data_IF_339276731175
#
_entry.id   IF_339276731175
#
_cell.length_a   1.000
_cell.length_b   1.000
_cell.length_c   1.000
_cell.angle_alpha   90.00
_cell.angle_beta   90.00
_cell.angle_gamma   90.00
#
_symmetry.space_group_name_H-M   'P 1'
#
loop_
_entity.id
_entity.type
_entity.pdbx_description
1 polymer ?
#
# COMPACT_ATOMS: atom_id res chain seq x y z
N UNK A 1 25.25 2.74 -5.33
CA UNK A 1 24.44 1.86 -4.69
C UNK A 1 22.82 1.83 -5.11
N UNK A 2 22.52 2.30 -6.20
CA UNK A 2 21.00 2.55 -6.25
C UNK A 2 19.99 2.20 -6.41
N UNK A 3 20.82 0.83 -7.31
CA UNK A 3 19.56 0.38 -7.76
C UNK A 3 18.80 -1.06 -7.02
N UNK A 4 19.20 -1.52 -5.84
CA UNK A 4 18.60 -2.24 -5.33
C UNK A 4 18.06 -1.27 -4.30
N UNK A 5 18.03 -0.05 -3.79
CA UNK A 5 17.83 0.82 -2.80
C UNK A 5 16.68 1.24 -2.98
N UNK A 6 16.18 1.73 -4.52
CA UNK A 6 15.17 2.05 -5.16
C UNK A 6 14.42 1.13 -5.78
N UNK A 7 14.74 -0.25 -5.66
CA UNK A 7 13.56 -1.20 -6.11
C UNK A 7 12.87 -1.90 -4.72
N UNK A 8 13.68 -1.59 -3.16
CA UNK A 8 13.21 -1.98 -2.21
C UNK A 8 12.39 -0.47 -1.57
N UNK A 9 12.52 0.94 -2.23
CA UNK A 9 11.55 2.32 -1.54
C UNK A 9 10.89 2.06 -2.44
N UNK A 10 10.53 1.56 -3.65
CA UNK A 10 9.55 1.14 -4.83
C UNK A 10 8.62 0.23 -4.03
N UNK A 11 9.09 -0.93 -3.50
CA UNK A 11 8.19 -2.07 -2.76
C UNK A 11 7.97 -1.49 -1.63
N UNK A 12 8.64 -0.56 -0.70
CA UNK A 12 7.59 -0.39 0.76
C UNK A 12 6.21 0.56 0.13
N UNK A 13 6.74 1.37 -0.54
CA UNK A 13 5.72 2.55 -0.94
C UNK A 13 4.44 1.66 -1.64
N UNK A 14 4.35 0.71 -2.41
CA UNK A 14 3.80 -0.19 -2.78
C UNK A 14 2.74 -0.82 -1.65
N UNK A 15 3.69 -2.46 -0.84
CA UNK A 15 3.10 -2.92 -0.84
C UNK A 15 2.69 -2.51 1.02
N UNK A 16 3.85 -1.28 1.41
CA UNK A 16 3.48 -1.08 2.82
C UNK A 16 2.19 -0.80 3.11
N UNK A 17 2.04 -0.12 2.65
CA UNK A 17 0.12 0.64 3.05
C UNK A 17 -0.85 -0.46 2.81
N UNK A 18 -0.96 -1.52 1.30
CA UNK A 18 -1.83 -1.97 1.57
C UNK A 18 -1.85 -3.55 2.59
N UNK A 19 -0.09 -4.05 2.56
CA UNK A 19 0.02 -4.63 3.82
C UNK A 19 -0.74 -4.26 5.13
N UNK A 20 -0.39 -3.20 5.66
CA UNK A 20 -0.92 -2.58 7.00
C UNK A 20 -2.48 -2.51 6.77
N UNK A 21 -3.38 -2.22 5.72
CA UNK A 21 -4.68 -1.83 5.86
C UNK A 21 -5.37 -3.68 5.81
N UNK A 22 -4.30 -4.41 4.86
CA UNK A 22 -5.17 -5.81 4.77
C UNK A 22 -5.28 -6.79 6.36
N UNK A 23 -3.93 -6.27 6.90
CA UNK A 23 -4.10 -6.63 8.51
C UNK A 23 -4.88 -6.16 9.63
N UNK A 24 -4.76 -4.81 9.42
CA UNK A 24 -5.93 -3.70 10.35
C UNK A 24 -7.05 -3.26 10.05
N UNK A 25 -7.68 -3.80 8.76
CA UNK A 25 -9.01 -3.02 8.50
C UNK A 25 -9.56 -4.25 7.86
N UNK A 26 -10.65 -5.12 8.30
CA UNK A 26 -11.49 -5.77 8.39
C UNK A 26 -12.48 -5.47 6.55
N UNK A 27 -12.70 -4.08 6.63
CA UNK A 27 -13.04 -3.80 5.09
C UNK A 27 -12.45 -4.07 3.96
N UNK A 28 -11.12 -3.77 4.22
CA UNK A 28 -9.76 -3.67 2.79
C UNK A 28 -10.40 -4.81 1.73
N UNK A 29 -10.19 -4.47 0.63
CA UNK A 29 -10.88 -5.36 -0.42
C UNK A 29 -9.62 -5.51 -1.68
N UNK A 30 -9.77 -6.53 -2.32
CA UNK A 30 -8.87 -6.69 -3.64
C UNK A 30 -8.83 -5.32 -4.28
N UNK A 31 -10.04 -4.91 -4.58
CA UNK A 31 -9.43 -3.26 -5.53
C UNK A 31 -9.14 -2.32 -5.22
N UNK A 32 -9.19 -2.15 -4.02
CA UNK A 32 -8.24 -1.14 -2.85
C UNK A 32 -6.59 -1.33 -2.88
N UNK A 33 -6.69 -2.89 -2.96
CA UNK A 33 -5.02 -3.50 -2.70
C UNK A 33 -4.72 -3.36 -4.04
N UNK A 34 -5.18 -3.83 -5.03
CA UNK A 34 -4.64 -3.68 -6.79
C UNK A 34 -4.18 -1.51 -6.47
N UNK A 35 -5.48 -0.95 -6.80
CA UNK A 35 -5.54 0.56 -6.64
C UNK A 35 -3.80 0.93 -5.87
N UNK A 36 -4.04 0.37 -4.30
CA UNK A 36 -2.92 0.95 -3.66
C UNK A 36 -1.36 0.91 -4.11
N UNK A 37 -1.27 -0.78 -4.49
CA UNK A 37 0.13 -1.48 -5.23
C UNK A 37 0.46 -0.67 -6.42
N UNK A 38 -0.21 -0.32 -7.35
CA UNK A 38 -0.33 0.41 -8.84
C UNK A 38 0.07 1.73 -8.38
N UNK A 39 -0.81 2.87 -7.42
CA UNK A 39 0.02 4.09 -7.19
C UNK A 39 1.28 4.45 -6.31
N UNK A 40 1.21 3.43 -5.52
CA UNK A 40 2.56 3.43 -4.84
C UNK A 40 3.85 3.22 -5.90
N UNK A 41 3.85 2.32 -6.31
CA UNK A 41 4.65 2.24 -7.60
C UNK A 41 4.13 3.73 -8.53
N UNK A 42 3.86 4.20 -9.35
CA UNK A 42 3.28 5.36 -9.48
C UNK A 42 4.31 6.42 -9.40
N UNK A 43 4.09 6.59 -7.73
CA UNK A 43 4.27 7.56 -7.32
C UNK A 43 5.50 7.52 -6.57
N UNK A 44 6.77 6.59 -6.36
CA UNK A 44 7.32 6.46 -6.30
C UNK A 44 8.73 6.79 -7.69
N UNK A 45 7.64 5.50 -8.76
CA UNK A 45 8.77 5.81 -9.51
C UNK A 45 8.40 7.41 -10.06
N UNK A 46 7.43 8.25 -10.14
CA UNK A 46 7.39 9.58 -10.71
C UNK A 46 7.99 10.53 -9.59
N UNK A 47 7.91 10.13 -8.46
CA UNK A 47 9.65 10.74 -8.11
C UNK A 47 10.89 11.03 -8.25
N UNK A 48 11.35 9.42 -8.40
CA UNK A 48 12.22 9.49 -8.51
C UNK A 48 12.83 10.40 -9.99
N UNK A 49 12.02 9.53 -11.03
CA UNK A 49 11.94 10.42 -12.38
C UNK A 49 11.91 11.83 -12.60
N UNK A 50 11.34 12.74 -11.41
CA UNK A 50 11.52 14.08 -11.58
C UNK A 50 12.58 14.55 -10.68
N UNK A 51 13.19 13.80 -9.99
CA UNK A 51 14.14 14.42 -9.32
C UNK A 51 14.09 15.17 -7.92
N UNK A 52 13.14 14.59 -7.28
CA UNK A 52 12.30 15.11 -6.25
C UNK A 52 12.95 14.97 -5.27
N UNK A 53 13.70 13.90 -5.08
CA UNK A 53 14.18 13.77 -3.91
C UNK A 53 15.83 14.60 -3.55
N UNK A 54 16.24 14.84 -5.00
CA UNK A 54 17.35 16.15 -5.02
C UNK A 54 16.85 17.36 -4.53
N UNK A 55 15.55 17.64 -5.20
CA UNK A 55 14.92 19.13 -4.64
C UNK A 55 14.52 19.10 -3.36
N UNK A 56 13.87 18.16 -2.53
CA UNK A 56 13.10 18.42 -1.24
C UNK A 56 13.65 17.87 -0.57
N UNK A 57 14.74 16.56 -0.50
CA UNK A 57 15.38 15.86 0.39
C UNK A 57 14.69 14.78 1.15
N UNK A 58 13.52 14.57 0.15
CA UNK A 58 12.48 13.53 1.05
C UNK A 58 12.65 12.30 0.12
N UNK A 59 12.59 11.44 0.39
CA UNK A 59 13.06 10.10 0.20
C UNK A 59 11.21 9.79 -0.45
N UNK A 60 11.44 9.00 -1.79
CA UNK A 60 10.57 8.83 -2.94
C UNK A 60 9.62 8.00 -1.87
N UNK A 61 9.93 6.75 -1.11
CA UNK A 61 9.18 5.86 -0.40
C UNK A 61 8.03 6.42 0.46
N UNK A 62 8.16 7.52 0.87
CA UNK A 62 6.95 8.79 1.73
C UNK A 62 6.37 9.00 1.28
N UNK A 63 6.80 9.78 0.13
CA UNK A 63 4.70 10.01 -0.70
C UNK A 63 4.30 8.98 -1.45
N UNK A 64 5.12 8.16 -1.82
CA UNK A 64 4.99 6.44 -2.52
C UNK A 64 3.91 5.88 -1.49
N UNK A 65 4.39 5.96 -0.09
CA UNK A 65 3.34 5.09 0.65
C UNK A 65 2.18 5.52 1.02
N UNK A 66 2.39 7.30 1.42
CA UNK A 66 1.31 7.98 1.93
C UNK A 66 0.14 7.95 1.08
N UNK A 67 0.99 8.44 -0.31
CA UNK A 67 -0.61 8.18 -1.86
C UNK A 67 -0.81 7.13 -1.71
N UNK A 68 -0.05 6.48 -1.80
CA UNK A 68 -1.23 4.51 -2.08
C UNK A 68 -1.94 4.68 -0.71
N UNK A 69 -1.24 4.54 0.35
CA UNK A 69 -2.30 4.20 1.11
C UNK A 69 -3.91 5.16 0.89
N UNK A 70 -3.86 6.22 0.89
CA UNK A 70 -5.12 7.18 0.78
C UNK A 70 -5.69 6.58 -0.53
N UNK A 71 -4.72 6.41 -1.66
CA UNK A 71 -5.53 5.51 -2.63
C UNK A 71 -6.13 4.37 -2.95
N UNK A 72 -5.46 3.45 -2.02
CA UNK A 72 -5.86 2.87 -1.75
C UNK A 72 -7.43 2.39 -0.37
N UNK A 73 -7.39 3.28 0.39
CA UNK A 73 -8.78 3.35 1.24
C UNK A 73 -10.08 4.04 0.27
N UNK A 74 -9.50 5.11 -0.49
CA UNK A 74 -10.71 5.78 -1.51
C UNK A 74 -11.05 4.66 -1.89
N UNK A 75 -10.43 4.06 -3.01
CA UNK A 75 -10.80 2.89 -3.73
C UNK A 75 -11.22 1.82 -3.06
N UNK A 76 -10.72 1.18 -1.98
CA UNK A 76 -11.67 0.06 -1.08
C UNK A 76 -12.89 0.63 -0.82
N UNK A 77 -13.71 2.15 -0.16
CA UNK A 77 -14.43 2.74 0.25
C UNK A 77 -15.50 2.57 -1.17
N UNK A 78 -15.38 3.03 -1.97
CA UNK A 78 -15.85 2.97 -3.33
C UNK A 78 -16.13 1.70 -4.20
N UNK A 79 -15.53 0.75 -3.61
CA UNK A 79 -15.56 -0.95 -4.63
C UNK A 79 -16.34 -1.68 -3.43
N UNK A 80 -16.89 -2.47 -4.00
CA UNK A 80 -17.68 -3.99 -3.31
C UNK A 80 -16.61 -4.26 -2.17
N UNK A 81 -17.44 -4.50 -0.97
CA UNK A 81 -17.16 -5.02 0.28
C UNK A 81 -16.36 -6.11 -0.51
N UNK A 82 -15.09 -6.84 0.76
CA UNK A 82 -14.74 -7.74 0.75
C UNK A 82 -15.49 -9.37 0.42
N UNK A 83 -14.67 -10.32 0.11
CA UNK A 83 -15.61 -11.40 -0.15
C UNK A 83 -15.68 -12.33 1.34
N UNK A 84 -16.84 -13.05 1.23
CA UNK A 84 -16.69 -13.64 2.85
C UNK A 84 -15.49 -14.47 2.97
N UNK A 85 -14.93 -15.17 2.31
CA UNK A 85 -13.40 -16.07 2.52
C UNK A 85 -12.44 -14.73 3.30
N UNK A 86 -12.17 -13.65 2.46
CA UNK A 86 -11.33 -12.93 3.27
C UNK A 86 -11.56 -12.67 4.58
N UNK A 87 -13.05 -11.84 4.62
CA UNK A 87 -13.44 -11.34 6.11
C UNK A 87 -13.51 -12.95 7.33
N UNK A 88 -13.33 -14.10 6.45
CA UNK A 88 -13.33 -15.01 7.60
C UNK A 88 -11.62 -15.44 7.62
N UNK A 89 -10.88 -15.18 6.90
CA UNK A 89 -9.67 -15.09 7.11
C UNK A 89 -9.19 -14.34 8.27
N UNK A 90 -9.48 -12.96 7.76
CA UNK A 90 -9.39 -11.98 8.99
C UNK A 90 -9.65 -12.08 10.35
N UNK A 91 -11.03 -12.44 10.04
CA UNK A 91 -11.51 -13.29 11.60
C UNK A 91 -10.79 -14.32 12.63
N UNK A 92 -10.44 -15.49 11.46
CA UNK A 92 -9.59 -16.25 12.10
C UNK A 92 -8.42 -15.12 13.02
N UNK A 93 -7.62 -14.65 12.04
CA UNK A 93 -6.36 -13.89 12.35
C UNK A 93 -6.73 -12.80 13.84
N UNK A 94 -7.91 -12.62 13.98
CA UNK A 94 -8.15 -12.03 14.73
C UNK A 94 -9.23 -12.43 15.91
N UNK A 95 -9.30 -13.72 15.95
CA UNK A 95 -10.09 -14.74 17.02
C UNK A 95 -8.62 -14.40 18.30
N UNK A 96 -9.16 -14.78 19.30
CA UNK A 96 -8.55 -15.15 20.76
C UNK A 96 -7.91 -16.25 20.58
N UNK A 97 -7.84 -17.01 20.01
CA UNK A 97 -7.84 -18.79 19.71
C UNK A 97 -6.72 -19.00 18.76
N UNK A 98 -5.88 -17.48 18.61
CA UNK A 98 -5.21 -17.94 16.84
C UNK A 98 -4.10 -18.04 17.67
N UNK A 99 -3.49 -17.81 18.78
CA UNK A 99 -2.06 -18.40 19.71
C UNK A 99 -2.36 -20.71 19.94
#
# INVERSE_FOLDING_TARGET
>A
MDMVENAWDAFGASFGPTILLSLFWKRFNYQGAVAGVISGFVIDLGWLLTGMTASTGIFEIVPGFFGSLVVAIIVAKLTSAPNEKAVAIFEQGTSKNAD
#
